data_IF_989231534329
#
_entry.id   IF_989231534329
#
_cell.length_a   1.000
_cell.length_b   1.000
_cell.length_c   1.000
_cell.angle_alpha   90.00
_cell.angle_beta   90.00
_cell.angle_gamma   90.00
#
_symmetry.space_group_name_H-M   'P 1'
#
loop_
_entity.id
_entity.type
_entity.pdbx_description
1 polymer ?
#
# COMPACT_ATOMS: atom_id res chain seq x y z
N UNK A 1 21.89 23.51 -12.24
CA UNK A 1 21.72 23.06 -10.69
C UNK A 1 22.58 23.85 -10.30
N UNK A 2 22.76 24.14 -9.16
CA UNK A 2 24.62 24.39 -8.47
C UNK A 2 24.76 23.52 -7.88
N UNK A 3 25.92 23.48 -7.83
CA UNK A 3 27.30 22.62 -7.38
C UNK A 3 26.67 22.51 -5.38
N UNK A 4 26.51 21.46 -4.74
CA UNK A 4 26.44 21.27 -3.54
C UNK A 4 27.38 20.46 -3.63
N UNK A 5 27.91 20.41 -1.68
CA UNK A 5 29.07 19.89 -1.06
C UNK A 5 28.50 19.24 0.16
N UNK A 6 29.03 17.94 0.29
CA UNK A 6 28.54 17.19 1.33
C UNK A 6 29.80 16.76 1.96
N UNK A 7 29.65 16.71 3.09
CA UNK A 7 30.56 16.53 3.82
C UNK A 7 30.69 15.16 4.36
N UNK A 8 31.47 14.60 4.70
CA UNK A 8 31.89 13.09 4.74
C UNK A 8 32.71 13.06 6.44
N UNK A 9 31.89 12.14 7.05
CA UNK A 9 32.54 12.23 9.00
C UNK A 9 33.95 11.64 8.03
N UNK A 10 35.12 11.86 8.88
CA UNK A 10 36.62 11.10 8.94
C UNK A 10 36.11 9.61 9.30
N UNK A 11 35.67 9.13 10.06
CA UNK A 11 35.10 8.12 10.07
C UNK A 11 34.97 7.08 9.23
N UNK A 12 33.79 7.92 8.32
CA UNK A 12 33.43 7.03 7.07
C UNK A 12 34.81 7.15 5.63
N UNK A 13 35.34 8.04 5.71
CA UNK A 13 36.18 8.10 4.76
C UNK A 13 36.33 7.00 4.10
N UNK A 14 37.10 5.76 4.85
CA UNK A 14 37.26 4.77 4.27
C UNK A 14 36.29 4.11 3.50
N UNK A 15 34.88 3.95 3.69
CA UNK A 15 33.57 3.68 3.10
C UNK A 15 33.12 4.69 1.86
N UNK A 16 33.73 5.96 1.74
CA UNK A 16 33.16 6.63 0.76
C UNK A 16 34.10 6.44 -0.29
N UNK A 17 35.84 6.23 -0.03
CA UNK A 17 36.67 5.72 -0.82
C UNK A 17 36.34 4.45 -1.68
N UNK A 18 36.14 3.39 -1.06
CA UNK A 18 35.67 2.06 -1.61
C UNK A 18 34.65 2.30 -2.08
N UNK A 19 33.66 3.14 -2.30
CA UNK A 19 32.08 3.18 -2.74
C UNK A 19 32.34 3.79 -3.73
N UNK A 20 33.50 5.04 -3.98
CA UNK A 20 33.82 5.70 -5.06
C UNK A 20 34.65 4.96 -6.13
N UNK A 21 35.67 4.02 -5.41
CA UNK A 21 36.17 3.44 -6.23
C UNK A 21 35.50 2.26 -7.49
N UNK A 22 34.36 1.72 -6.61
CA UNK A 22 33.79 0.80 -7.20
C UNK A 22 32.67 1.83 -8.03
N UNK A 23 31.66 2.71 -8.16
CA UNK A 23 31.29 3.78 -9.27
C UNK A 23 32.27 4.26 -10.36
N UNK A 24 33.48 4.32 -9.99
CA UNK A 24 34.54 4.75 -11.32
C UNK A 24 34.76 3.26 -12.36
N UNK A 25 34.81 1.78 -11.01
CA UNK A 25 35.47 1.13 -11.87
C UNK A 25 33.92 0.84 -13.06
N UNK A 26 32.97 0.99 -12.86
CA UNK A 26 31.80 0.99 -13.56
C UNK A 26 31.23 2.52 -14.16
N UNK A 27 32.08 2.93 -15.11
CA UNK A 27 32.06 3.83 -15.41
C UNK A 27 31.44 5.24 -14.80
N UNK A 28 30.84 5.05 -14.03
CA UNK A 28 29.82 5.90 -13.37
C UNK A 28 30.39 7.10 -12.24
N UNK A 29 29.25 8.41 -12.75
CA UNK A 29 29.46 9.30 -11.36
C UNK A 29 29.05 9.42 -10.36
N UNK A 30 30.35 9.35 -9.37
CA UNK A 30 29.89 9.56 -8.05
C UNK A 30 28.76 10.26 -7.89
N UNK A 31 28.41 11.71 -8.01
CA UNK A 31 27.25 12.29 -8.01
C UNK A 31 25.97 11.69 -8.58
N UNK A 32 26.00 11.36 -9.33
CA UNK A 32 24.80 9.96 -10.09
C UNK A 32 23.81 8.98 -9.19
N UNK A 33 25.50 8.26 -8.32
CA UNK A 33 25.32 7.19 -7.29
C UNK A 33 24.52 7.83 -6.44
N UNK A 34 25.28 8.87 -5.28
CA UNK A 34 24.36 9.17 -4.49
C UNK A 34 23.25 10.35 -4.42
N UNK A 35 22.64 10.47 -5.65
CA UNK A 35 21.54 11.25 -6.30
C UNK A 35 20.13 9.60 -5.97
N UNK A 36 20.81 8.57 -6.80
CA UNK A 36 20.35 7.12 -6.32
C UNK A 36 20.14 6.75 -5.34
N UNK A 37 20.87 6.81 -4.33
CA UNK A 37 20.87 6.08 -2.96
C UNK A 37 20.71 7.37 -2.52
N UNK A 38 19.87 8.61 -2.56
CA UNK A 38 19.21 9.37 -1.65
C UNK A 38 17.86 9.07 -2.15
N UNK A 39 17.55 8.91 -3.09
CA UNK A 39 16.36 8.25 -4.05
C UNK A 39 15.54 6.90 -3.28
N UNK A 40 16.26 6.35 -2.98
CA UNK A 40 16.40 5.02 -2.32
C UNK A 40 15.79 5.68 -1.17
N UNK A 41 16.68 5.98 -0.03
CA UNK A 41 16.41 6.80 1.02
C UNK A 41 15.34 7.41 1.32
N UNK A 42 14.72 8.15 0.80
CA UNK A 42 13.93 8.80 0.63
C UNK A 42 12.30 8.13 0.40
N UNK A 43 12.28 7.47 -0.50
CA UNK A 43 11.18 6.27 -0.55
C UNK A 43 11.23 5.39 0.57
N UNK A 44 12.23 5.16 1.10
CA UNK A 44 12.15 4.09 2.66
C UNK A 44 11.68 4.71 3.64
N UNK A 45 12.00 6.25 3.74
CA UNK A 45 11.69 6.85 4.56
C UNK A 45 10.35 7.30 4.28
N UNK A 46 9.41 7.95 3.49
CA UNK A 46 8.18 8.55 3.21
C UNK A 46 7.61 7.05 2.99
N UNK A 47 7.74 5.90 2.60
CA UNK A 47 7.28 4.66 2.76
C UNK A 47 7.02 4.02 4.52
N UNK A 48 7.92 4.33 4.89
CA UNK A 48 7.72 4.69 6.85
C UNK A 48 6.80 5.39 7.57
N UNK A 49 6.90 6.34 6.39
CA UNK A 49 5.81 7.79 7.53
C UNK A 49 4.25 7.65 7.20
N UNK A 50 3.80 6.84 6.41
CA UNK A 50 2.60 7.66 5.94
C UNK A 50 1.39 6.65 6.50
N UNK A 51 1.64 6.08 7.68
CA UNK A 51 0.51 5.51 8.77
C UNK A 51 0.28 4.29 8.44
N UNK A 52 1.25 3.09 8.11
CA UNK A 52 0.48 1.90 7.82
C UNK A 52 0.63 1.53 9.00
N UNK A 53 -0.52 0.52 9.48
CA UNK A 53 -1.16 -0.84 10.30
C UNK A 53 -0.83 -2.04 10.22
N UNK A 54 -1.06 -2.93 11.35
CA UNK A 54 -1.44 -4.28 11.23
C UNK A 54 -2.32 -4.09 11.28
N UNK A 55 -3.53 -4.95 9.50
CA UNK A 55 -4.71 -4.67 9.23
C UNK A 55 -5.16 -6.58 9.88
N UNK A 56 -6.11 -6.67 10.19
CA UNK A 56 -6.46 -7.71 10.92
C UNK A 56 -7.93 -8.22 10.28
N UNK A 57 -8.43 -9.12 9.15
CA UNK A 57 -9.79 -8.87 8.43
C UNK A 57 -10.49 -10.40 8.48
N UNK A 58 -11.35 -10.50 9.15
CA UNK A 58 -12.37 -11.82 8.54
C UNK A 58 -12.88 -11.97 7.90
N UNK A 59 -12.28 -13.06 7.38
CA UNK A 59 -13.24 -13.78 5.59
C UNK A 59 -13.93 -14.81 5.79
N UNK A 60 -15.03 -14.65 5.36
CA UNK A 60 -16.22 -15.90 5.47
C UNK A 60 -17.32 -15.63 6.01
N UNK A 61 -18.34 -16.45 6.37
CA UNK A 61 -19.79 -16.57 6.57
C UNK A 61 -19.88 -16.60 7.90
N UNK A 62 -20.75 -15.63 8.89
CA UNK A 62 -21.19 -16.01 10.13
C UNK A 62 -22.76 -15.84 10.31
N UNK A 63 -23.33 -16.98 10.78
CA UNK A 63 -24.70 -17.02 10.64
C UNK A 63 -25.17 -17.52 12.20
N UNK A 64 -26.03 -17.59 12.78
CA UNK A 64 -26.98 -17.66 13.87
C UNK A 64 -27.05 -19.20 13.99
N UNK A 65 -26.90 -19.56 12.80
CA UNK A 65 -27.79 -21.31 13.07
C UNK A 65 -26.31 -22.24 12.96
N UNK A 66 -25.63 -21.64 12.20
CA UNK A 66 -24.40 -22.72 11.17
C UNK A 66 -23.39 -22.49 12.02
N UNK A 67 -22.98 -21.30 12.91
CA UNK A 67 -22.20 -20.30 13.25
C UNK A 67 -20.86 -19.84 12.13
N UNK A 68 -19.58 -19.84 12.39
CA UNK A 68 -19.33 -18.80 11.70
C UNK A 68 -18.11 -19.98 11.05
N UNK A 69 -17.87 -20.04 9.54
CA UNK A 69 -17.29 -20.56 8.70
C UNK A 69 -16.11 -19.61 8.12
N UNK A 70 -15.02 -19.38 8.40
CA UNK A 70 -13.75 -18.29 7.90
C UNK A 70 -12.55 -18.92 8.46
N UNK A 71 -11.88 -17.56 8.37
CA UNK A 71 -10.32 -17.74 8.35
C UNK A 71 -9.94 -15.79 8.70
N UNK A 72 -9.23 -15.85 9.61
CA UNK A 72 -8.50 -14.37 9.53
C UNK A 72 -7.38 -14.09 8.91
N UNK A 73 -7.72 -12.91 8.23
CA UNK A 73 -6.34 -12.15 6.85
C UNK A 73 -5.54 -11.63 7.58
N UNK A 74 -3.98 -11.18 7.71
CA UNK A 74 -3.31 -10.15 8.07
C UNK A 74 -2.63 -9.72 7.08
N UNK A 75 -2.43 -8.27 6.83
CA UNK A 75 -1.51 -7.45 6.34
C UNK A 75 -1.27 -6.28 6.66
N UNK A 76 -0.25 -6.01 6.36
CA UNK A 76 0.45 -4.25 6.97
C UNK A 76 -0.26 -3.12 5.75
N UNK A 77 -1.33 -2.52 5.56
CA UNK A 77 -1.95 -1.47 5.04
C UNK A 77 -2.33 -0.15 5.59
N UNK A 78 -2.67 0.56 5.10
CA UNK A 78 -3.69 1.63 5.31
C UNK A 78 -5.01 1.89 4.64
N UNK A 79 -5.97 2.05 5.43
CA UNK A 79 -7.29 1.85 4.71
C UNK A 79 -7.24 3.89 4.07
N UNK A 80 -7.89 3.07 2.52
CA UNK A 80 -7.83 4.43 2.10
C UNK A 80 -9.25 5.12 1.49
N UNK A 81 -10.31 3.99 1.83
CA UNK A 81 -11.40 4.68 2.22
C UNK A 81 -12.63 3.21 2.44
N UNK A 82 -13.51 4.25 3.05
CA UNK A 82 -14.93 3.00 3.59
C UNK A 82 -16.52 3.61 2.79
N UNK A 83 -16.68 2.55 2.63
CA UNK A 83 -18.40 3.25 2.35
C UNK A 83 -19.73 2.33 2.58
N UNK A 84 -20.37 2.76 2.80
CA UNK A 84 -21.96 2.17 3.06
C UNK A 84 -22.98 2.02 2.04
N UNK A 85 -23.98 1.06 1.61
CA UNK A 85 -24.77 1.07 0.58
C UNK A 85 -26.13 -0.05 1.24
N UNK A 86 -27.34 0.54 0.75
CA UNK A 86 -28.41 -0.74 0.61
C UNK A 86 -28.17 -1.35 -0.20
N UNK A 87 -28.20 -2.58 -0.68
CA UNK A 87 -28.46 -3.50 -1.85
C UNK A 87 -29.84 -4.27 -2.14
N UNK A 88 -30.87 -4.15 -1.13
CA UNK A 88 -32.17 -4.45 -0.96
C UNK A 88 -32.51 -3.78 -0.29
N UNK A 89 -33.72 -4.74 0.49
CA UNK A 89 -34.40 -4.10 1.65
C UNK A 89 -34.44 -3.94 2.84
N UNK A 90 -33.15 -5.22 3.21
CA UNK A 90 -32.77 -5.43 4.53
C UNK A 90 -31.39 -5.71 3.85
N UNK A 91 -30.39 -5.79 2.99
CA UNK A 91 -29.29 -6.07 2.90
C UNK A 91 -28.54 -4.79 2.75
N UNK A 92 -27.04 -4.94 3.59
CA UNK A 92 -26.25 -4.06 3.30
C UNK A 92 -24.90 -4.55 2.64
N UNK A 93 -24.45 -3.51 1.81
CA UNK A 93 -23.24 -3.50 1.69
C UNK A 93 -21.86 -2.52 1.97
N UNK A 94 -20.88 -3.20 3.21
CA UNK A 94 -20.17 -2.01 3.20
C UNK A 94 -18.45 -2.83 2.59
N UNK A 95 -18.41 -1.72 1.96
CA UNK A 95 -16.64 -1.81 1.41
C UNK A 95 -15.76 -1.27 2.34
N UNK A 96 -14.78 -1.55 2.12
CA UNK A 96 -13.55 -0.96 2.56
C UNK A 96 -12.16 -1.32 1.81
N UNK A 97 -11.40 -0.14 1.37
CA UNK A 97 -10.60 -0.39 0.59
C UNK A 97 -9.61 0.15 1.44
N UNK A 98 -8.18 -0.84 0.64
CA UNK A 98 -6.71 -0.38 1.85
C UNK A 98 -5.80 -0.46 0.79
N UNK A 99 -4.83 0.04 0.75
CA UNK A 99 -3.46 0.05 -0.06
C UNK A 99 -2.81 -0.79 1.20
N UNK A 100 -1.90 -1.63 0.68
CA UNK A 100 -1.42 -2.71 1.20
C UNK A 100 0.28 -2.14 1.34
N UNK A 101 0.94 -2.39 2.57
CA UNK A 101 2.39 -2.21 2.36
C UNK A 101 3.47 -2.32 0.55
N UNK A 102 2.98 -3.46 -0.03
CA UNK A 102 3.30 -3.86 -1.10
C UNK A 102 2.62 -3.29 -2.41
N UNK A 103 2.48 -1.93 -2.21
CA UNK A 103 1.65 -0.94 -3.00
C UNK A 103 0.32 -1.16 -4.02
N UNK A 104 -0.29 -2.96 -3.64
CA UNK A 104 -1.64 -3.58 -4.17
C UNK A 104 -2.47 -2.40 -3.24
N UNK A 105 -3.96 -3.18 -3.76
CA UNK A 105 -4.92 -2.81 -3.55
C UNK A 105 -5.43 -4.07 -2.53
N UNK A 106 -6.16 -3.90 -1.39
CA UNK A 106 -7.27 -5.11 -0.93
C UNK A 106 -8.40 -4.49 -0.98
N UNK A 107 -9.24 -4.60 -1.42
CA UNK A 107 -11.12 -4.66 -1.15
C UNK A 107 -11.47 -5.70 -0.43
N UNK A 108 -12.02 -5.25 0.58
CA UNK A 108 -12.90 -5.82 1.82
C UNK A 108 -14.18 -5.72 1.62
N UNK A 109 -14.99 -6.72 1.75
CA UNK A 109 -16.69 -6.14 1.61
C UNK A 109 -16.94 -7.35 2.23
N UNK A 110 -18.44 -6.56 2.92
CA UNK A 110 -19.14 -7.32 4.21
C UNK A 110 -20.43 -6.92 3.45
N UNK A 111 -21.04 -7.87 3.21
CA UNK A 111 -22.44 -7.82 2.59
C UNK A 111 -23.15 -8.63 4.12
N UNK A 112 -24.43 -7.66 4.63
CA UNK A 112 -24.95 -8.17 6.04
C UNK A 112 -26.11 -7.71 5.78
N UNK A 113 -26.96 -9.36 6.00
CA UNK A 113 -28.53 -9.77 5.83
C UNK A 113 -28.78 -9.83 7.14
N UNK A 114 -30.30 -9.86 7.79
CA UNK A 114 -30.49 -10.20 9.59
C UNK A 114 -30.14 -10.76 10.30
N UNK A 115 -29.76 -11.83 9.64
CA UNK A 115 -29.15 -13.25 10.29
C UNK A 115 -27.51 -13.71 10.12
N UNK A 116 -27.16 -13.01 8.71
CA UNK A 116 -26.00 -13.73 8.37
C UNK A 116 -24.95 -12.62 7.51
N UNK A 117 -24.01 -12.61 8.27
CA UNK A 117 -22.71 -11.81 8.08
C UNK A 117 -21.73 -12.71 6.90
N UNK A 118 -21.73 -11.94 5.51
CA UNK A 118 -20.34 -12.40 4.62
C UNK A 118 -19.73 -11.33 4.15
N UNK A 119 -18.37 -12.16 4.55
CA UNK A 119 -17.11 -11.01 4.35
C UNK A 119 -16.38 -11.82 3.01
N UNK A 120 -15.94 -11.12 2.71
CA UNK A 120 -15.32 -11.22 1.10
C UNK A 120 -14.07 -10.56 0.95
N UNK A 121 -12.62 -10.98 0.32
CA UNK A 121 -11.35 -10.28 0.27
C UNK A 121 -10.51 -10.38 -0.76
N UNK A 122 -10.16 -9.27 -1.83
CA UNK A 122 -9.80 -9.73 -2.77
C UNK A 122 -8.33 -8.72 -2.82
N UNK A 123 -7.31 -9.23 -3.15
CA UNK A 123 -6.26 -8.43 -3.87
C UNK A 123 -6.23 -7.69 -5.35
N UNK A 124 -5.89 -6.53 -5.39
CA UNK A 124 -6.12 -5.91 -6.92
C UNK A 124 -4.68 -5.72 -7.04
N UNK A 125 -3.93 -6.01 -8.27
CA UNK A 125 -2.73 -5.18 -8.43
C UNK A 125 -2.61 -4.00 -8.59
N UNK A 126 -4.02 -3.52 -9.25
CA UNK A 126 -3.75 -2.14 -10.37
C UNK A 126 -4.95 -1.24 -9.94
N UNK A 127 -5.24 0.06 -10.02
CA UNK A 127 -6.71 1.02 -10.14
C UNK A 127 -7.12 0.37 -10.97
N UNK A 128 -6.93 -0.20 -12.74
CA UNK A 128 -7.96 -0.53 -13.01
C UNK A 128 -8.65 -1.64 -13.08
N UNK A 129 -8.23 -2.53 -12.20
CA UNK A 129 -9.15 -3.56 -11.75
C UNK A 129 -9.92 -3.46 -10.88
N UNK A 130 -9.45 -2.33 -10.10
CA UNK A 130 -10.83 -1.49 -9.13
C UNK A 130 -11.60 -1.33 -9.90
N UNK A 131 -11.98 -0.43 -11.33
CA UNK A 131 -12.76 0.13 -11.98
C UNK A 131 -13.41 -1.06 -12.81
N UNK A 132 -13.12 -2.03 -12.70
CA UNK A 132 -14.08 -3.03 -13.35
C UNK A 132 -14.88 -3.75 -11.82
N UNK A 133 -14.46 -3.74 -10.64
CA UNK A 133 -15.56 -4.26 -9.51
C UNK A 133 -16.64 -3.29 -9.15
N UNK A 134 -17.76 -3.64 -8.47
CA UNK A 134 -19.04 -2.81 -8.10
C UNK A 134 -18.51 -2.09 -6.85
N UNK A 135 -17.64 -0.78 -6.99
CA UNK A 135 -17.50 -0.03 -6.00
C UNK A 135 -18.77 0.59 -5.23
N UNK A 136 -19.00 0.85 -4.19
CA UNK A 136 -19.42 1.77 -3.65
C UNK A 136 -18.83 2.98 -3.65
N UNK A 137 -19.68 4.13 -4.13
CA UNK A 137 -19.45 5.55 -3.73
C UNK A 137 -18.27 5.83 -3.50
N UNK A 138 -18.79 6.22 -1.93
CA UNK A 138 -17.51 6.13 -1.18
C UNK A 138 -15.98 5.97 -1.29
N UNK A 139 -16.22 4.69 -1.72
CA UNK A 139 -14.76 3.51 -1.96
C UNK A 139 -14.42 4.56 -3.64
N UNK A 140 -15.17 4.46 -4.42
CA UNK A 140 -14.26 4.98 -5.45
C UNK A 140 -14.12 6.13 -5.60
N UNK A 141 -14.93 7.46 -4.61
CA UNK A 141 -14.56 8.65 -4.49
C UNK A 141 -13.40 8.69 -3.55
N UNK A 142 -13.06 7.65 -2.87
CA UNK A 142 -11.87 7.85 -1.86
C UNK A 142 -10.78 7.17 -3.20
N UNK A 143 -10.71 6.14 -4.20
CA UNK A 143 -9.83 5.85 -4.96
C UNK A 143 -9.36 7.31 -6.00
N UNK A 144 -10.09 7.96 -6.29
CA UNK A 144 -10.16 8.64 -7.60
C UNK A 144 -9.64 9.98 -6.75
N UNK A 145 -9.58 10.44 -5.15
CA UNK A 145 -8.71 11.49 -4.54
C UNK A 145 -7.50 10.95 -3.73
N UNK A 146 -6.90 9.23 -4.54
CA UNK A 146 -5.51 8.51 -3.88
C UNK A 146 -4.98 9.44 -4.77
N UNK A 147 -3.31 10.04 -4.00
CA UNK A 147 -2.67 10.43 -4.98
C UNK A 147 -1.34 9.22 -4.93
N UNK A 148 -0.96 8.93 -6.77
CA UNK A 148 -0.16 7.71 -6.59
C UNK A 148 1.29 8.21 -5.60
N UNK A 149 1.02 7.32 -4.82
CA UNK A 149 2.70 6.92 -4.61
C UNK A 149 3.35 6.87 -5.52
N UNK A 150 4.71 7.56 -5.89
CA UNK A 150 5.47 6.97 -6.37
C UNK A 150 5.43 5.68 -6.61
N UNK A 151 5.00 4.84 -7.99
CA UNK A 151 5.75 3.76 -7.71
C UNK A 151 6.99 3.12 -7.81
N UNK A 152 6.91 1.99 -6.70
CA UNK A 152 8.20 1.53 -6.36
C UNK A 152 8.48 0.97 -7.58
N UNK A 153 9.91 2.02 -8.59
CA UNK A 153 10.41 1.67 -9.79
C UNK A 153 10.94 0.20 -8.94
N UNK A 154 10.98 -0.60 -9.48
CA UNK A 154 11.59 -1.76 -9.44
C UNK A 154 12.87 -1.77 -10.39
N UNK A 155 14.25 -1.31 -9.95
CA UNK A 155 15.38 -0.70 -10.57
C UNK A 155 16.18 -1.21 -9.85
#
# INVERSE_FOLDING_TARGET
>A
MGKKTLYIPDADEATYVRAKEMAESDGSKVSTVFVEALKQYVVELEGALEGLEEITLWLGSTDAVSGSNGKHVRFYGKEIGSDEMPIGEVETLTQRLYRTKKGKYYLYSVTHDNDTEICTGKILESVKELEGESLTNGVAAALRNEKPMAEFLDI
#
